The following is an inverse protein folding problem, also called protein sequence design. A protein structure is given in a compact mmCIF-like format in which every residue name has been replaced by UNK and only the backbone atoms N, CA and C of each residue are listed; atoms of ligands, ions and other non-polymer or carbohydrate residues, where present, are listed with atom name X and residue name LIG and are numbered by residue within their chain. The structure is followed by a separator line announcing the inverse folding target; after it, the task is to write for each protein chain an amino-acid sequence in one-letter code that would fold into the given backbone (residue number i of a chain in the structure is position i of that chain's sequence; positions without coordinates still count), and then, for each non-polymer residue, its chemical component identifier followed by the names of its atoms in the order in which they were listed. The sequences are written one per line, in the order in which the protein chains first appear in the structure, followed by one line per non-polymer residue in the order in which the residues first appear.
data_IF_609049303082
#
_entry.id   IF_609049303082
#
_cell.length_a   1.000
_cell.length_b   1.000
_cell.length_c   1.000
_cell.angle_alpha   90.00
_cell.angle_beta   90.00
_cell.angle_gamma   90.00
#
_symmetry.space_group_name_H-M   'P 1'
#
loop_
_entity.id
_entity.type
_entity.pdbx_description
1 polymer ?
#
# COMPACT_ATOMS: atom_id res chain seq x y z
N UNK A 1 17.91 29.96 -1.90
CA UNK A 1 16.61 29.95 -1.64
C UNK A 1 16.07 29.65 -2.40
N UNK A 2 15.88 29.23 -3.77
CA UNK A 2 14.77 28.81 -4.81
C UNK A 2 14.61 27.40 -4.22
N UNK A 3 15.51 26.39 -4.39
CA UNK A 3 15.45 25.34 -4.42
C UNK A 3 14.09 24.72 -3.07
N UNK A 4 14.52 25.04 -1.66
CA UNK A 4 14.40 25.13 -0.72
C UNK A 4 12.52 25.58 -0.47
N UNK A 5 12.18 26.93 -1.22
CA UNK A 5 10.75 26.94 -1.44
C UNK A 5 10.18 25.92 -1.74
N UNK A 6 11.38 25.53 -3.21
CA UNK A 6 10.16 24.24 -4.05
C UNK A 6 10.06 23.16 -3.23
N UNK A 7 11.20 23.23 -2.40
CA UNK A 7 10.72 21.54 -1.54
C UNK A 7 9.96 21.79 -0.60
N UNK A 8 9.40 23.06 0.00
CA UNK A 8 8.53 23.08 1.04
C UNK A 8 7.29 22.92 0.28
N UNK A 9 7.08 23.54 -1.00
CA UNK A 9 5.64 23.42 -1.12
C UNK A 9 5.35 21.70 -1.79
N UNK A 10 6.61 21.05 -2.80
CA UNK A 10 6.48 19.81 -2.52
C UNK A 10 6.16 18.88 -1.26
N UNK A 11 6.70 19.46 -0.07
CA UNK A 11 6.56 18.93 1.04
C UNK A 11 5.13 18.87 1.64
N UNK A 12 4.80 20.56 1.82
CA UNK A 12 3.20 20.90 1.54
C UNK A 12 1.96 20.17 1.34
N UNK A 13 2.23 19.75 0.12
CA UNK A 13 1.36 18.71 -1.11
C UNK A 13 0.95 17.63 -1.13
N UNK A 14 2.23 17.08 -0.23
CA UNK A 14 2.03 16.15 -0.29
C UNK A 14 1.53 15.74 1.17
N UNK A 15 1.68 16.55 2.03
CA UNK A 15 1.10 16.18 3.45
C UNK A 15 -0.38 16.16 3.23
N UNK A 16 -1.21 16.97 2.72
CA UNK A 16 -2.94 17.31 2.01
C UNK A 16 -2.98 16.03 1.66
N UNK A 17 -2.34 15.55 0.23
CA UNK A 17 -2.92 14.63 -0.17
C UNK A 17 -2.65 13.11 0.83
N UNK A 18 -1.43 13.23 1.68
CA UNK A 18 -1.85 12.20 2.88
C UNK A 18 -3.05 12.04 3.68
N UNK A 19 -3.00 13.75 3.78
CA UNK A 19 -3.96 13.74 4.85
C UNK A 19 -5.62 13.34 4.33
N UNK A 20 -5.75 13.15 3.03
CA UNK A 20 -6.58 13.21 2.36
C UNK A 20 -7.31 11.77 2.30
N UNK A 21 -5.87 11.08 1.45
CA UNK A 21 -5.76 10.24 1.11
C UNK A 21 -4.84 8.88 1.81
N UNK A 22 -6.12 8.10 2.80
CA UNK A 22 -5.12 7.04 3.26
C UNK A 22 -4.11 6.06 2.57
N UNK A 23 -4.30 6.08 1.55
CA UNK A 23 -4.00 4.88 0.29
C UNK A 23 -2.44 5.55 0.03
N UNK A 24 -2.03 6.71 0.09
CA UNK A 24 -1.07 7.68 -0.16
C UNK A 24 -0.36 7.17 1.26
N UNK A 25 -0.65 7.65 2.61
CA UNK A 25 -0.06 7.31 3.65
C UNK A 25 0.71 6.00 4.10
N UNK A 26 0.15 4.58 2.50
CA UNK A 26 0.36 3.43 3.14
C UNK A 26 1.66 2.91 2.91
N UNK A 27 2.11 1.92 3.28
CA UNK A 27 3.99 1.05 2.49
C UNK A 27 3.83 1.62 0.99
N UNK A 28 4.68 2.16 0.65
CA UNK A 28 4.60 2.19 -0.74
C UNK A 28 5.42 0.96 -1.60
N UNK A 29 6.27 0.59 -0.65
CA UNK A 29 7.34 -0.67 -0.95
C UNK A 29 6.99 -2.01 -1.81
N UNK A 30 5.40 -2.14 -1.14
CA UNK A 30 4.61 -3.10 -1.92
C UNK A 30 4.09 -3.11 -3.51
N UNK A 31 4.21 -1.75 -3.81
CA UNK A 31 3.56 -1.46 -5.36
C UNK A 31 4.53 -1.30 -6.43
N UNK A 32 4.42 -1.72 -7.31
CA UNK A 32 5.12 -1.39 -8.99
C UNK A 32 5.15 0.22 -8.48
N UNK A 33 6.13 0.87 -9.65
CA UNK A 33 6.24 2.73 -9.86
C UNK A 33 5.03 2.47 -10.48
N UNK A 34 4.62 1.99 -11.62
CA UNK A 34 3.53 2.20 -12.26
C UNK A 34 1.98 2.55 -11.34
N UNK A 35 1.79 1.53 -10.31
CA UNK A 35 0.65 1.47 -9.96
C UNK A 35 0.92 2.71 -8.62
N UNK A 36 1.84 2.96 -8.50
CA UNK A 36 2.35 4.06 -7.57
C UNK A 36 2.08 5.19 -8.35
N UNK A 37 2.18 5.66 -9.27
CA UNK A 37 2.06 6.63 -10.31
C UNK A 37 0.37 6.62 -10.73
N UNK A 38 -0.26 5.80 -11.00
CA UNK A 38 -1.40 5.54 -11.23
C UNK A 38 -2.42 6.09 -9.98
N UNK A 39 -1.87 5.41 -8.67
CA UNK A 39 -2.42 6.13 -7.32
C UNK A 39 -2.51 7.47 -7.43
N UNK A 40 -1.07 8.13 -7.46
CA UNK A 40 -0.26 9.42 -6.96
C UNK A 40 -1.45 10.32 -8.59
N UNK A 41 -1.66 10.14 -9.57
CA UNK A 41 -2.49 10.81 -10.49
C UNK A 41 -4.20 10.83 -10.20
N UNK A 42 -4.31 9.47 -9.85
CA UNK A 42 -6.05 9.49 -9.59
C UNK A 42 -5.95 10.59 -8.24
N UNK A 43 -5.47 10.38 -6.73
CA UNK A 43 -4.98 11.65 -6.18
C UNK A 43 -5.11 12.70 -6.54
N UNK A 44 -4.12 13.01 -7.34
CA UNK A 44 -4.12 14.55 -7.83
C UNK A 44 -5.51 15.33 -8.22
N UNK A 45 -6.53 14.05 -9.37
CA UNK A 45 -6.89 14.37 -10.21
C UNK A 45 -8.57 14.54 -9.02
N UNK A 46 -8.39 13.67 -8.25
CA UNK A 46 -9.63 13.31 -7.08
C UNK A 46 -9.56 14.96 -6.13
N UNK A 47 -8.73 15.36 -5.95
CA UNK A 47 -8.18 16.21 -5.03
C UNK A 47 -8.75 17.82 -5.62
N UNK A 48 -8.14 17.84 -7.00
CA UNK A 48 -8.74 18.71 -7.70
C UNK A 48 -10.24 18.99 -8.05
N UNK A 49 -10.90 17.65 -8.55
CA UNK A 49 -12.05 17.82 -8.45
C UNK A 49 -12.74 17.95 -7.26
N UNK A 50 -12.42 18.00 -6.06
CA UNK A 50 -13.42 18.18 -4.69
C UNK A 50 -13.17 19.59 -4.93
N UNK A 51 -11.78 20.36 -4.93
CA UNK A 51 -11.91 21.64 -5.07
C UNK A 51 -12.58 22.49 -5.94
N UNK A 52 -12.92 21.73 -6.72
CA UNK A 52 -13.59 22.40 -8.03
C UNK A 52 -15.19 22.68 -7.58
N UNK A 53 -15.08 21.23 -7.06
CA UNK A 53 -16.91 21.06 -6.55
C UNK A 53 -17.30 21.65 -5.30
N UNK A 54 -16.14 21.52 -4.34
CA UNK A 54 -16.39 22.40 -3.24
C UNK A 54 -15.98 23.81 -3.04
N UNK A 55 -16.05 24.44 -4.48
CA UNK A 55 -15.59 25.61 -4.81
C UNK A 55 -16.64 26.68 -4.79
N UNK A 56 -17.34 26.94 -3.52
CA UNK A 56 -17.96 27.71 -3.54
C UNK A 56 -17.59 29.18 -3.68
N UNK A 57 -17.92 30.54 -4.73
CA UNK A 57 -16.75 31.28 -5.15
C UNK A 57 -15.62 32.51 -4.42
N UNK A 58 -16.30 32.18 -2.92
CA UNK A 58 -15.67 33.01 -1.95
C UNK A 58 -14.96 31.84 -1.18
N UNK A 59 -14.97 30.71 -1.14
CA UNK A 59 -13.85 29.70 -0.12
C UNK A 59 -12.41 30.41 0.26
N UNK A 60 -12.29 30.80 0.96
CA UNK A 60 -10.65 31.33 1.21
C UNK A 60 -10.17 29.53 1.64
N UNK A 61 -8.78 29.41 1.40
CA UNK A 61 -8.12 28.42 1.11
C UNK A 61 -7.58 28.20 3.07
N UNK A 62 -8.62 26.97 3.56
CA UNK A 62 -8.79 27.23 5.34
C UNK A 62 -7.11 26.47 5.27
N UNK A 63 -6.73 27.17 6.54
CA UNK A 63 -5.65 26.58 6.93
C UNK A 63 -5.88 25.74 7.57
N UNK A 64 -6.04 24.33 7.24
CA UNK A 64 -6.61 23.20 7.71
C UNK A 64 -5.29 22.90 8.72
N UNK A 65 -5.75 23.31 10.29
CA UNK A 65 -5.38 22.61 11.15
C UNK A 65 -4.13 21.81 11.02
N UNK A 66 -2.94 21.76 10.87
CA UNK A 66 -1.38 20.94 10.82
C UNK A 66 -2.54 19.34 11.40
N UNK A 67 -2.67 18.54 10.50
CA UNK A 67 -3.06 17.04 11.20
C UNK A 67 -1.69 16.61 12.13
N UNK A 68 -1.65 16.55 13.47
CA UNK A 68 -0.22 16.08 13.95
C UNK A 68 0.07 14.96 12.95
N UNK A 69 1.30 14.85 13.05
CA UNK A 69 2.38 14.76 11.83
C UNK A 69 2.04 12.88 12.78
N UNK A 70 1.59 11.88 12.05
CA UNK A 70 1.73 10.92 12.48
C UNK A 70 2.63 10.53 12.82
N UNK A 71 3.69 10.16 14.07
CA UNK A 71 4.98 9.87 14.20
C UNK A 71 4.52 8.88 14.13
N UNK A 72 4.48 7.97 12.71
CA UNK A 72 4.93 6.41 12.46
C UNK A 72 6.36 6.71 12.82
N UNK A 73 6.70 5.99 14.19
CA UNK A 73 8.14 5.51 14.41
C UNK A 73 8.09 4.67 13.77
N UNK A 74 9.21 4.98 12.55
CA UNK A 74 9.43 3.89 11.50
C UNK A 74 10.77 3.10 12.40
N UNK A 75 9.64 2.18 13.63
CA UNK A 75 10.63 1.39 14.50
C UNK A 75 11.43 0.81 13.46
N UNK A 76 13.24 0.36 14.20
CA UNK A 76 14.59 0.13 13.16
C UNK A 76 13.55 -1.30 13.14
N UNK A 77 12.95 -1.71 13.27
CA UNK A 77 12.63 -3.35 13.25
C UNK A 77 11.52 -3.46 11.89
N UNK A 78 10.98 -1.75 11.64
CA UNK A 78 10.20 -2.29 10.16
C UNK A 78 10.95 -3.33 8.98
N UNK A 79 12.19 -3.21 8.71
CA UNK A 79 12.52 -4.07 7.50
C UNK A 79 12.42 -5.26 7.81
N UNK A 80 13.07 -5.85 8.99
CA UNK A 80 12.90 -7.18 9.26
C UNK A 80 11.69 -7.69 9.59
N UNK A 81 10.66 -6.74 9.80
CA UNK A 81 9.14 -7.48 9.96
C UNK A 81 8.70 -7.51 8.54
N UNK A 82 9.27 -6.45 7.44
CA UNK A 82 8.54 -6.30 6.42
C UNK A 82 9.28 -7.97 5.59
N UNK A 83 11.00 -7.83 5.61
CA UNK A 83 11.03 -8.90 5.12
C UNK A 83 10.73 -10.56 5.86
N UNK A 84 10.30 -10.94 7.19
CA UNK A 84 9.65 -11.47 7.12
C UNK A 84 7.96 -11.81 6.67
N UNK A 85 7.23 -10.78 6.20
CA UNK A 85 6.37 -10.93 5.75
C UNK A 85 6.78 -11.64 4.02
N UNK A 86 7.44 -10.73 3.72
CA UNK A 86 7.92 -10.85 2.01
C UNK A 86 8.31 -12.73 1.90
N UNK A 87 9.24 -12.96 3.20
CA UNK A 87 9.40 -14.28 3.21
C UNK A 87 8.36 -15.27 3.39
N UNK A 88 7.60 -15.24 3.90
CA UNK A 88 5.87 -15.77 4.35
C UNK A 88 4.95 -15.79 3.45
N UNK A 89 4.98 -14.38 2.43
CA UNK A 89 4.12 -14.47 1.14
C UNK A 89 4.43 -15.31 0.39
N UNK A 90 6.01 -15.39 -0.14
CA UNK A 90 6.57 -16.08 -1.41
C UNK A 90 6.30 -17.64 -0.84
N UNK A 91 6.52 -18.25 0.02
CA UNK A 91 6.08 -19.47 0.56
C UNK A 91 4.77 -20.19 0.32
N UNK A 92 3.76 -19.06 0.95
CA UNK A 92 2.26 -19.13 0.33
C UNK A 92 2.49 -19.43 -1.54
N UNK A 93 2.97 -18.54 -2.09
CA UNK A 93 2.87 -18.25 -3.02
C UNK A 93 3.83 -19.44 -3.94
N UNK A 94 4.52 -20.39 -3.68
CA UNK A 94 5.47 -21.37 -3.73
C UNK A 94 4.72 -21.97 -5.04
N UNK A 95 4.71 -22.13 -5.97
CA UNK A 95 4.06 -22.95 -7.16
C UNK A 95 4.77 -24.51 -6.96
N UNK A 96 5.98 -24.54 -6.34
CA UNK A 96 6.33 -26.36 -6.12
C UNK A 96 6.42 -26.84 -4.98
N UNK A 97 6.32 -26.06 -3.80
CA UNK A 97 5.61 -26.37 -2.79
C UNK A 97 3.64 -26.91 -2.90
N UNK A 98 3.28 -25.93 -3.76
CA UNK A 98 1.80 -26.22 -3.93
C UNK A 98 1.57 -27.71 -4.69
N UNK A 99 2.19 -27.73 -5.69
CA UNK A 99 1.86 -28.76 -6.57
C UNK A 99 2.72 -30.34 -5.80
N UNK A 100 3.75 -29.67 -5.21
CA UNK A 100 4.03 -30.89 -4.08
C UNK A 100 3.00 -31.49 -3.26
N UNK A 101 2.27 -30.39 -2.32
CA UNK A 101 1.13 -31.05 -1.59
C UNK A 101 0.04 -31.33 -1.84
N UNK A 102 -0.32 -30.84 -3.18
CA UNK A 102 -1.04 -31.45 -4.64
C UNK A 102 -1.08 -32.63 -4.34
N UNK A 103 0.11 -33.38 -4.90
CA UNK A 103 0.62 -34.74 -5.50
C UNK A 103 0.69 -35.51 -4.54
N UNK A 104 1.27 -35.10 -2.95
CA UNK A 104 0.74 -36.09 -1.98
C UNK A 104 -0.43 -36.22 -1.24
N UNK A 105 -1.32 -35.16 -1.44
CA UNK A 105 -2.23 -35.17 -1.12
C UNK A 105 -3.31 -36.37 -2.25
N UNK A 106 -3.24 -36.31 -3.06
CA UNK A 106 -3.71 -37.04 -4.43
C UNK A 106 -3.30 -38.66 -3.60
N UNK A 107 -2.12 -39.03 -3.18
CA UNK A 107 -1.47 -40.23 -3.56
C UNK A 107 -2.30 -40.66 -2.22
N UNK A 108 -2.32 -40.02 -0.92
CA UNK A 108 -2.92 -40.08 -0.09
C UNK A 108 -4.33 -40.65 0.22
N UNK A 109 -5.57 -40.03 -0.59
CA UNK A 109 -6.65 -39.82 -0.92
C UNK A 109 -6.91 -41.54 -1.87
N UNK A 110 -5.50 -41.76 -2.52
CA UNK A 110 -5.54 -42.87 -3.28
C UNK A 110 -5.51 -43.80 -2.17
N UNK A 111 -4.85 -43.71 -1.60
CA UNK A 111 -4.07 -44.49 -0.73
C UNK A 111 -5.36 -45.09 0.56
N UNK A 112 -6.16 -44.21 1.29
CA UNK A 112 -7.39 -44.55 1.67
C UNK A 112 -8.64 -45.11 0.63
N UNK A 113 -8.45 -45.12 -0.25
CA UNK A 113 -9.64 -45.38 -1.31
C UNK A 113 -9.20 -47.00 -1.51
N UNK A 114 -8.01 -47.26 -1.88
CA UNK A 114 -7.99 -48.72 -2.03
C UNK A 114 -7.69 -49.61 -0.38
N UNK A 115 -7.57 -48.77 0.64
CA UNK A 115 -7.90 -49.66 1.56
C UNK A 115 -8.72 -49.68 2.49
N UNK A 116 -9.60 -48.85 1.88
CA UNK A 116 -11.40 -48.68 2.06
C UNK A 116 -12.04 -50.22 0.81
N UNK A 117 -11.61 -50.71 0.07
CA UNK A 117 -12.57 -51.42 -0.53
C UNK A 117 -11.58 -53.11 -0.59
N UNK A 118 -10.70 -53.19 0.12
CA UNK A 118 -10.22 -54.51 1.23
C UNK A 118 -10.87 -54.52 2.24
#
# INVERSE_FOLDING_TARGET
MKQEACRKDVERAFGVLQSRFAIVAGPSRLWSKKVLHDIMTTCIIMHNMIIEDERDIDATIEERAEVPRAEVEMMGDDDARFQEFLSRHRQIKDRDAHIELRTALIEHLWSEYTNSEN
#
